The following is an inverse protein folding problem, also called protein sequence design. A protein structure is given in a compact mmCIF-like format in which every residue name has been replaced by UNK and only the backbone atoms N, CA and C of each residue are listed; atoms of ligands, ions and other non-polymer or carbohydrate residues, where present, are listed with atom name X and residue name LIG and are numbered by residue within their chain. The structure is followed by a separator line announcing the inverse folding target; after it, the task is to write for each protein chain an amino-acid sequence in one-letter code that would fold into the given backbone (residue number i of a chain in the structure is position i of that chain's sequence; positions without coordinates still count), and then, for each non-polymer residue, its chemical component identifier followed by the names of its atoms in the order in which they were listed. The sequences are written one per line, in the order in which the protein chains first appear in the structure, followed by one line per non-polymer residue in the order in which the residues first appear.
data_IF_089328255294
#
_entry.id   IF_089328255294
#
_cell.length_a   1.000
_cell.length_b   1.000
_cell.length_c   1.000
_cell.angle_alpha   90.00
_cell.angle_beta   90.00
_cell.angle_gamma   90.00
#
_symmetry.space_group_name_H-M   'P 1'
#
loop_
_entity.id
_entity.type
_entity.pdbx_description
1 polymer ?
#
# COMPACT_ATOMS: atom_id res chain seq x y z
N UNK A 1 63.77 -21.64 -16.97
CA UNK A 1 63.03 -20.77 -16.28
C UNK A 1 61.40 -20.53 -17.11
N UNK A 2 60.48 -21.29 -16.04
CA UNK A 2 59.09 -21.20 -16.64
C UNK A 2 58.12 -20.60 -15.98
N UNK A 3 57.34 -19.54 -16.37
CA UNK A 3 56.90 -18.51 -15.73
C UNK A 3 55.52 -18.99 -16.15
N UNK A 4 55.20 -19.58 -14.84
CA UNK A 4 53.00 -20.13 -14.70
C UNK A 4 52.50 -18.91 -14.73
N UNK A 5 51.41 -18.70 -15.72
CA UNK A 5 50.25 -17.48 -15.93
C UNK A 5 48.71 -18.33 -15.08
N UNK A 6 48.96 -18.07 -14.08
CA UNK A 6 47.92 -17.86 -12.79
C UNK A 6 46.40 -16.91 -13.16
N UNK A 7 45.70 -17.55 -13.96
CA UNK A 7 44.69 -16.94 -14.65
C UNK A 7 43.56 -16.39 -13.44
N UNK A 8 43.64 -15.29 -13.08
CA UNK A 8 42.78 -15.22 -11.77
C UNK A 8 40.88 -15.19 -12.16
N UNK A 9 40.29 -15.65 -12.58
CA UNK A 9 38.41 -16.28 -13.05
C UNK A 9 38.17 -15.19 -11.70
N UNK A 10 37.67 -13.45 -12.59
CA UNK A 10 37.21 -12.42 -11.38
C UNK A 10 35.42 -13.40 -11.53
N UNK A 11 34.81 -13.85 -10.89
CA UNK A 11 33.98 -14.57 -10.83
C UNK A 11 32.35 -13.01 -10.72
N UNK A 12 31.72 -12.51 -11.34
CA UNK A 12 30.60 -11.73 -11.71
C UNK A 12 29.42 -12.46 -11.18
N UNK A 13 29.67 -12.25 -10.21
CA UNK A 13 28.38 -12.14 -9.32
C UNK A 13 27.32 -11.10 -9.43
N UNK A 14 26.33 -11.13 -10.53
CA UNK A 14 24.91 -10.72 -10.65
C UNK A 14 24.51 -11.05 -9.85
N UNK A 15 24.19 -9.84 -8.79
CA UNK A 15 23.41 -9.67 -7.93
C UNK A 15 22.25 -9.83 -8.94
N UNK A 16 21.35 -10.21 -9.10
CA UNK A 16 19.83 -10.02 -9.56
C UNK A 16 19.32 -9.77 -8.16
N UNK A 17 18.74 -8.41 -8.40
CA UNK A 17 17.95 -8.07 -7.05
C UNK A 17 16.20 -8.90 -6.87
N UNK A 18 15.78 -9.72 -6.13
CA UNK A 18 14.81 -10.02 -6.00
C UNK A 18 14.14 -9.12 -5.73
N UNK A 19 12.62 -9.28 -6.26
CA UNK A 19 11.83 -8.11 -6.18
C UNK A 19 11.14 -8.79 -4.65
N UNK A 20 11.93 -8.09 -3.90
CA UNK A 20 10.73 -8.29 -2.54
C UNK A 20 9.47 -7.80 -2.29
N UNK A 21 8.54 -7.54 -2.95
CA UNK A 21 7.35 -7.48 -2.98
C UNK A 21 6.53 -8.72 -2.97
N UNK A 22 5.58 -8.35 -1.47
CA UNK A 22 4.68 -9.59 -1.51
C UNK A 22 3.56 -9.32 -2.88
N UNK A 23 3.27 -9.88 -3.91
CA UNK A 23 2.22 -10.05 -5.09
C UNK A 23 0.96 -10.30 -4.18
N UNK A 24 -0.29 -9.10 -4.23
CA UNK A 24 -1.57 -9.57 -3.26
C UNK A 24 -2.31 -8.84 -4.70
N UNK A 25 -3.44 -9.53 -4.59
CA UNK A 25 -4.81 -9.94 -5.14
C UNK A 25 -5.99 -9.06 -4.34
N UNK A 26 -6.42 -8.11 -4.28
CA UNK A 26 -7.74 -7.81 -3.67
C UNK A 26 -8.81 -8.64 -4.33
N UNK A 27 -8.67 -8.43 -5.70
CA UNK A 27 -9.92 -9.39 -6.74
C UNK A 27 -9.82 -11.01 -5.98
N UNK A 28 -8.66 -11.52 -5.29
CA UNK A 28 -8.94 -12.82 -5.22
C UNK A 28 -9.05 -13.01 -3.39
N UNK A 29 -9.06 -12.31 -2.75
CA UNK A 29 -9.70 -11.86 -1.53
C UNK A 29 -11.27 -11.73 -1.78
N UNK A 30 -11.75 -11.20 -2.51
CA UNK A 30 -13.18 -10.12 -2.60
C UNK A 30 -14.41 -11.42 -2.09
N UNK A 31 -14.22 -12.90 -2.24
CA UNK A 31 -15.39 -14.04 -1.37
C UNK A 31 -15.07 -13.70 -0.16
N UNK A 32 -14.31 -13.21 0.29
CA UNK A 32 -13.93 -13.24 1.96
C UNK A 32 -15.28 -11.93 2.45
N UNK A 33 -14.96 -11.40 1.87
CA UNK A 33 -16.11 -9.89 2.27
C UNK A 33 -15.51 -9.42 3.36
N UNK A 34 -14.08 -9.71 3.76
CA UNK A 34 -13.37 -8.53 4.81
C UNK A 34 -13.91 -7.23 4.50
N UNK A 35 -14.25 -6.44 6.29
CA UNK A 35 -13.63 -5.18 5.56
C UNK A 35 -12.70 -4.36 5.21
N UNK A 36 -12.43 -3.23 4.67
CA UNK A 36 -10.79 -2.97 4.05
C UNK A 36 -10.04 -2.51 5.46
N UNK A 37 -10.82 -1.90 6.57
CA UNK A 37 -10.01 -1.57 8.01
C UNK A 37 -9.44 -2.84 8.68
N UNK A 38 -10.06 -4.14 8.26
CA UNK A 38 -9.15 -5.32 8.66
C UNK A 38 -7.86 -5.32 8.36
N UNK A 39 -7.49 -5.11 7.19
CA UNK A 39 -6.10 -5.11 6.35
C UNK A 39 -5.50 -3.97 6.60
N UNK A 40 -6.06 -2.78 6.72
CA UNK A 40 -5.51 -1.21 6.29
C UNK A 40 -6.13 -0.47 7.90
N UNK A 41 -5.72 -1.10 9.30
CA UNK A 41 -6.53 -0.90 10.52
C UNK A 41 -5.97 0.83 10.83
N UNK A 42 -5.62 1.14 10.67
CA UNK A 42 -5.28 2.94 10.38
C UNK A 42 -6.25 3.75 9.93
N UNK A 43 -6.48 3.14 8.74
CA UNK A 43 -7.52 4.06 7.71
C UNK A 43 -8.66 4.46 8.76
N UNK A 44 -9.22 3.96 9.87
CA UNK A 44 -10.17 4.53 10.67
C UNK A 44 -9.92 5.61 11.67
N UNK A 45 -8.39 5.75 11.68
CA UNK A 45 -7.97 6.26 13.60
C UNK A 45 -7.06 6.99 13.16
N UNK A 46 -6.24 6.92 11.98
CA UNK A 46 -4.87 7.74 11.06
C UNK A 46 -5.27 8.71 10.41
N UNK A 47 -4.32 9.61 9.69
CA UNK A 47 -4.62 10.64 8.23
C UNK A 47 -4.00 9.56 7.24
N UNK A 48 -3.22 8.14 7.31
CA UNK A 48 -2.53 7.22 6.49
C UNK A 48 -3.14 6.41 6.88
N UNK A 49 -3.89 5.35 5.78
CA UNK A 49 -4.08 3.75 5.58
C UNK A 49 -2.13 3.04 5.24
N UNK A 50 -2.35 2.37 6.71
CA UNK A 50 -1.16 1.20 6.45
C UNK A 50 -1.41 0.24 5.87
N UNK A 51 0.26 -0.49 5.31
CA UNK A 51 -0.04 -1.49 4.37
C UNK A 51 -0.14 -2.42 5.59
N UNK A 52 -0.90 -3.34 4.94
CA UNK A 52 -1.37 -4.78 6.03
C UNK A 52 0.59 -5.48 6.25
N UNK A 53 -0.04 -5.69 7.52
CA UNK A 53 0.91 -6.05 8.20
C UNK A 53 1.16 -7.93 7.99
N UNK A 54 2.44 -8.28 7.90
CA UNK A 54 2.60 -9.88 7.72
C UNK A 54 1.79 -10.94 8.71
N UNK A 55 1.58 -10.28 9.95
CA UNK A 55 1.09 -11.35 10.95
C UNK A 55 -0.36 -11.06 9.97
N UNK A 56 -1.14 -10.02 9.92
CA UNK A 56 -2.76 -10.11 9.40
C UNK A 56 -2.78 -11.42 8.50
N UNK A 57 -1.94 -10.90 7.36
CA UNK A 57 -1.87 -12.44 6.60
C UNK A 57 -1.99 -13.64 6.88
N UNK A 58 -1.04 -13.31 7.72
CA UNK A 58 -0.60 -15.10 8.53
C UNK A 58 -1.51 -15.75 9.49
N UNK A 59 -2.63 -14.74 9.66
CA UNK A 59 -3.84 -15.29 10.20
C UNK A 59 -4.52 -16.62 9.61
N UNK A 60 -4.76 -16.08 8.02
CA UNK A 60 -5.28 -17.25 7.49
C UNK A 60 -4.23 -18.07 6.24
N UNK A 61 -3.15 -17.46 6.26
CA UNK A 61 -2.09 -18.27 5.08
C UNK A 61 -1.15 -19.61 6.06
N UNK A 62 -1.31 -19.08 7.31
CA UNK A 62 -1.10 -20.17 8.25
C UNK A 62 -1.21 -21.63 8.06
N UNK A 63 -3.05 -21.69 7.43
CA UNK A 63 -3.12 -22.86 6.66
C UNK A 63 -3.63 -23.13 5.33
N UNK A 64 -3.87 -22.12 4.58
CA UNK A 64 -4.33 -21.75 3.03
C UNK A 64 -2.89 -21.52 2.37
N UNK A 65 -3.04 -22.09 1.51
CA UNK A 65 -2.03 -21.39 0.42
C UNK A 65 -0.68 -21.99 0.57
N UNK A 66 -0.14 -22.79 1.26
CA UNK A 66 1.06 -22.80 2.28
C UNK A 66 2.38 -22.99 1.37
N UNK A 67 1.98 -23.73 0.60
CA UNK A 67 2.60 -24.67 -0.70
C UNK A 67 3.27 -23.45 -2.10
N UNK A 68 2.67 -22.37 -1.83
CA UNK A 68 3.19 -20.77 -2.78
C UNK A 68 4.18 -20.38 -1.95
N UNK A 69 4.98 -20.03 -2.93
CA UNK A 69 6.73 -19.67 -2.97
C UNK A 69 6.03 -18.38 -2.06
N UNK A 70 5.44 -17.34 -2.35
CA UNK A 70 5.26 -16.12 -1.89
C UNK A 70 4.39 -15.95 -0.77
N UNK A 71 3.92 -17.06 0.08
CA UNK A 71 3.07 -17.15 1.21
C UNK A 71 4.54 -17.87 2.09
N UNK A 72 5.56 -18.42 1.19
CA UNK A 72 6.45 -18.70 2.36
C UNK A 72 7.65 -17.45 2.62
N UNK A 73 7.86 -16.84 1.47
CA UNK A 73 8.59 -15.37 1.67
C UNK A 73 7.37 -14.26 2.68
N UNK A 74 6.06 -14.76 3.16
CA UNK A 74 5.65 -13.35 3.53
C UNK A 74 5.66 -14.52 5.64
N UNK A 75 5.63 -15.78 5.13
CA UNK A 75 5.97 -16.25 6.42
C UNK A 75 6.81 -16.63 7.09
N UNK A 76 8.02 -15.95 6.25
CA UNK A 76 10.01 -15.47 6.93
C UNK A 76 10.03 -13.97 7.33
N UNK A 77 8.92 -13.12 6.79
CA UNK A 77 8.90 -11.58 7.36
C UNK A 77 8.40 -11.12 8.98
N UNK A 78 9.05 -10.27 9.59
CA UNK A 78 8.47 -10.14 11.07
C UNK A 78 7.04 -9.79 10.95
N UNK A 79 6.20 -10.44 11.82
CA UNK A 79 4.72 -10.35 12.16
C UNK A 79 4.12 -8.43 11.84
N UNK A 80 5.12 -8.17 12.37
CA UNK A 80 4.75 -6.46 12.27
C UNK A 80 5.63 -5.94 11.00
N UNK A 81 5.82 -6.71 10.20
CA UNK A 81 6.65 -5.79 8.79
C UNK A 81 5.66 -5.65 7.95
N UNK A 82 5.52 -4.47 7.32
CA UNK A 82 4.28 -4.42 6.05
C UNK A 82 4.69 -5.10 5.19
N UNK A 83 3.28 -5.59 4.32
CA UNK A 83 3.92 -6.90 3.15
C UNK A 83 4.90 -5.46 1.80
N UNK A 84 4.13 -4.84 1.47
CA UNK A 84 5.01 -3.56 0.33
C UNK A 84 5.01 -1.88 0.87
N UNK A 85 6.46 -1.74 1.95
CA UNK A 85 6.05 -0.71 2.31
C UNK A 85 6.58 0.65 1.94
N UNK A 86 6.75 0.39 0.09
CA UNK A 86 7.20 1.81 -0.39
C UNK A 86 6.08 1.71 -1.47
N UNK A 87 5.39 1.08 -1.71
CA UNK A 87 4.12 0.81 -2.62
C UNK A 87 3.14 2.21 -2.20
N UNK A 88 2.55 2.95 -2.90
CA UNK A 88 2.12 3.85 -2.68
C UNK A 88 1.38 4.27 -4.01
N UNK A 89 -0.16 3.72 -4.24
CA UNK A 89 -0.61 3.87 -5.35
C UNK A 89 -1.34 5.55 -5.36
N UNK A 90 -1.32 6.47 -4.28
CA UNK A 90 -2.04 7.65 -3.90
C UNK A 90 -0.74 8.36 -3.45
N UNK A 91 -0.31 9.08 -4.08
CA UNK A 91 1.06 10.48 -3.90
C UNK A 91 0.42 11.80 -3.47
N UNK A 92 0.26 11.98 -2.12
CA UNK A 92 -0.18 13.45 -2.15
C UNK A 92 1.70 14.39 -2.06
N UNK A 93 0.89 15.60 -2.41
CA UNK A 93 2.46 16.48 -2.52
C UNK A 93 2.70 16.64 -0.83
N UNK A 94 3.93 16.86 -0.01
CA UNK A 94 4.35 17.12 1.51
C UNK A 94 3.35 18.29 1.97
N UNK A 95 3.24 19.34 1.31
CA UNK A 95 3.02 20.61 1.20
C UNK A 95 1.06 20.32 1.73
N UNK A 96 0.41 19.33 1.08
CA UNK A 96 -0.72 18.95 1.29
C UNK A 96 -1.47 17.57 2.53
N UNK A 97 -2.22 17.78 3.62
CA UNK A 97 -3.19 17.23 4.23
C UNK A 97 -4.22 16.58 4.19
N UNK A 98 -4.10 15.31 4.05
CA UNK A 98 -5.19 14.38 3.99
C UNK A 98 -5.09 13.72 5.36
N UNK A 99 -6.46 13.13 5.68
CA UNK A 99 -7.18 12.04 6.93
C UNK A 99 -7.81 11.32 6.76
N UNK A 100 -7.43 9.79 6.59
CA UNK A 100 -8.42 9.14 5.90
C UNK A 100 -9.14 8.83 7.55
N UNK A 101 -9.40 9.25 8.92
CA UNK A 101 -9.89 9.29 10.02
C UNK A 101 -10.94 10.50 9.68
N UNK A 102 -10.76 11.64 9.18
CA UNK A 102 -12.16 12.79 9.25
C UNK A 102 -12.81 12.20 8.34
N UNK A 103 -12.30 11.28 6.80
CA UNK A 103 -13.44 10.97 5.93
C UNK A 103 -14.16 9.77 6.09
N UNK A 104 -13.43 9.15 7.02
CA UNK A 104 -14.59 7.49 8.02
C UNK A 104 -15.38 7.88 8.95
N UNK A 105 -15.19 9.56 9.55
CA UNK A 105 -15.71 10.16 10.63
C UNK A 105 -17.23 10.98 9.63
N UNK A 106 -16.89 11.40 8.45
CA UNK A 106 -17.93 11.79 7.62
C UNK A 106 -18.54 10.54 6.54
N UNK A 107 -18.74 9.77 6.98
CA UNK A 107 -19.14 8.16 7.23
C UNK A 107 -19.01 8.25 5.12
N UNK A 108 -17.79 8.75 4.90
CA UNK A 108 -17.38 8.33 3.20
C UNK A 108 -17.41 6.96 2.82
N UNK A 109 -17.57 5.94 2.14
CA UNK A 109 -17.36 4.28 1.98
C UNK A 109 -15.66 4.73 1.11
N UNK A 110 -15.43 3.68 1.72
CA UNK A 110 -13.49 3.94 0.75
C UNK A 110 -13.64 3.57 -0.70
N UNK A 111 -14.35 2.99 -1.04
CA UNK A 111 -14.79 3.20 -2.86
C UNK A 111 -15.11 4.37 -3.64
N UNK A 112 -15.58 5.51 -3.01
CA UNK A 112 -15.71 6.78 -3.00
C UNK A 112 -14.25 7.46 -4.11
N UNK A 113 -13.36 7.20 -3.39
CA UNK A 113 -12.20 7.19 -3.86
C UNK A 113 -10.96 6.48 -4.14
N UNK A 114 -11.60 5.16 -3.75
CA UNK A 114 -10.33 3.87 -4.37
C UNK A 114 -11.09 3.44 -5.45
N UNK A 115 -12.22 3.21 -6.02
CA UNK A 115 -12.79 2.42 -6.99
C UNK A 115 -13.48 1.05 -6.47
N UNK A 116 -13.96 0.13 -6.76
CA UNK A 116 -14.13 -0.90 -6.89
C UNK A 116 -13.44 -2.01 -6.76
N UNK A 117 -12.01 -1.67 -5.59
CA UNK A 117 -10.65 -2.58 -5.33
C UNK A 117 -11.38 -3.73 -5.42
N UNK A 118 -12.12 -4.23 -4.49
CA UNK A 118 -12.12 -5.89 -5.24
C UNK A 118 -12.22 -6.59 -6.91
N UNK A 119 -12.49 -6.28 -7.66
CA UNK A 119 -12.37 -6.63 -8.96
C UNK A 119 -11.27 -6.09 -9.18
N UNK A 120 -10.08 -5.62 -8.95
CA UNK A 120 -8.81 -5.49 -9.16
C UNK A 120 -8.07 -6.38 -8.73
N UNK A 121 -6.83 -7.00 -9.93
CA UNK A 121 -5.97 -7.74 -9.42
C UNK A 121 -4.78 -6.86 -8.83
N UNK A 122 -4.78 -5.89 -9.30
CA UNK A 122 -3.75 -4.75 -8.95
C UNK A 122 -4.31 -3.14 -8.54
N UNK A 123 -4.26 -2.44 -7.57
CA UNK A 123 -5.14 -1.20 -7.26
C UNK A 123 -4.12 -0.48 -8.25
N UNK A 124 -5.09 0.35 -8.51
CA UNK A 124 -4.82 1.80 -9.49
C UNK A 124 -5.34 2.59 -8.82
N UNK A 125 -4.89 3.67 -9.25
CA UNK A 125 -5.09 5.71 -8.92
C UNK A 125 -6.77 5.74 -9.80
N UNK A 126 -7.21 5.56 -8.64
CA UNK A 126 -8.99 5.77 -9.70
C UNK A 126 -9.50 7.44 -9.29
N UNK A 127 -9.21 7.97 -8.44
CA UNK A 127 -9.50 9.48 -7.35
C UNK A 127 -7.69 10.29 -8.26
N UNK A 128 -7.94 11.22 -9.29
CA UNK A 128 -6.55 11.91 -8.96
C UNK A 128 -6.72 12.96 -7.82
N UNK A 129 -5.04 12.63 -7.39
CA UNK A 129 -4.89 13.50 -5.94
C UNK A 129 -4.63 15.10 -6.68
N UNK A 130 -5.27 16.22 -6.55
CA UNK A 130 -5.55 17.41 -7.01
C UNK A 130 -6.41 18.27 -6.57
N UNK A 131 -5.90 19.47 -6.08
CA UNK A 131 -6.71 20.35 -5.47
C UNK A 131 -8.01 20.17 -6.23
N UNK A 132 -7.81 20.41 -7.73
CA UNK A 132 -9.57 20.47 -8.05
C UNK A 132 -10.50 19.89 -7.53
N UNK A 133 -9.71 17.98 -7.71
CA UNK A 133 -10.94 17.03 -7.50
C UNK A 133 -11.02 16.71 -5.78
N UNK A 134 -9.98 17.15 -4.48
CA UNK A 134 -10.42 17.54 -3.66
C UNK A 134 -11.14 18.82 -3.39
N UNK A 135 -11.35 19.91 -3.63
CA UNK A 135 -12.52 21.19 -3.53
C UNK A 135 -13.47 20.83 -4.38
N UNK A 136 -13.79 20.11 -5.63
CA UNK A 136 -14.43 19.85 -6.44
C UNK A 136 -15.83 18.98 -5.35
N UNK A 137 -15.03 17.90 -4.45
CA UNK A 137 -15.89 17.02 -3.82
C UNK A 137 -16.02 17.13 -2.43
N UNK A 138 -15.41 18.43 -1.84
CA UNK A 138 -15.86 19.33 -0.84
C UNK A 138 -16.48 20.11 -0.90
N UNK A 139 -17.10 20.76 -1.66
CA UNK A 139 -18.07 21.89 -2.25
C UNK A 139 -18.81 21.09 -2.44
N UNK A 140 -19.60 19.88 -3.08
CA UNK A 140 -20.43 19.08 -3.32
C UNK A 140 -21.18 18.75 -1.79
N UNK A 141 -20.14 18.59 -1.43
CA UNK A 141 -20.75 17.27 0.41
C UNK A 141 -20.78 18.68 1.30
N UNK A 142 -20.74 19.82 1.12
CA UNK A 142 -20.46 20.94 1.86
C UNK A 142 -19.74 21.43 2.68
N UNK A 143 -18.24 20.69 2.30
CA UNK A 143 -17.15 20.57 3.66
C UNK A 143 -16.34 21.43 3.65
N UNK A 144 -15.67 21.69 4.10
CA UNK A 144 -14.15 23.27 4.23
C UNK A 144 -13.85 22.84 3.34
N UNK A 145 -13.53 24.00 2.41
CA UNK A 145 -12.65 24.33 1.56
C UNK A 145 -11.62 25.44 1.73
N UNK A 146 -11.68 26.10 3.06
CA UNK A 146 -10.41 26.93 3.35
C UNK A 146 -8.69 26.34 3.31
N UNK A 147 -8.09 27.28 2.57
CA UNK A 147 -6.58 26.90 2.65
C UNK A 147 -5.93 26.04 3.34
N UNK A 148 -6.34 26.82 4.64
CA UNK A 148 -5.51 26.18 6.02
C UNK A 148 -5.93 24.86 6.57
N UNK A 149 -7.16 24.05 5.66
CA UNK A 149 -7.52 22.66 5.76
C UNK A 149 -7.05 21.91 5.68
N UNK A 150 -6.59 21.67 4.30
CA UNK A 150 -5.83 21.14 3.65
C UNK A 150 -3.66 21.51 3.44
N UNK A 151 -3.54 22.70 3.41
CA UNK A 151 -2.19 23.10 3.35
C UNK A 151 -1.38 23.57 4.72
N UNK A 152 -0.43 23.88 4.78
CA UNK A 152 0.54 24.75 5.75
C UNK A 152 0.78 25.79 4.86
N UNK A 153 0.14 27.27 4.94
CA UNK A 153 0.53 28.05 4.25
C UNK A 153 1.41 28.79 5.21
N UNK A 154 3.29 28.57 4.54
CA UNK A 154 4.15 28.91 5.51
C UNK A 154 4.22 30.14 5.23
N UNK A 155 4.79 30.60 7.04
CA UNK A 155 4.46 32.14 7.59
C UNK A 155 5.73 32.64 7.21
#
# INVERSE_FOLDING_TARGET
MAFSRFGLLLATFTLLGADDTIPFSHKKHAPLKLDCAYCHTTAKTGDRANQPEAGTCMTCHIQIARDKPDIARLAALPKTAPIDPERSVYMLAEFAFFSHARHRTAKLDCQKCHGAVYEMEEVVQVLPMTMKACVTCHRTMHAATACTKCHELGQ
#
